data_IF_582494802432
#
_entry.id   IF_582494802432
#
_cell.length_a   1.000
_cell.length_b   1.000
_cell.length_c   1.000
_cell.angle_alpha   90.00
_cell.angle_beta   90.00
_cell.angle_gamma   90.00
#
_symmetry.space_group_name_H-M   'P 1'
#
loop_
_entity.id
_entity.type
_entity.pdbx_description
1 polymer ?
#
# COMPACT_ATOMS: atom_id res chain seq x y z
N UNK A 1 6.19 2.77 -14.63
CA UNK A 1 7.28 2.95 -13.57
C UNK A 1 7.08 3.70 -12.79
N UNK A 2 6.94 3.12 -10.83
CA UNK A 2 6.57 3.87 -10.13
C UNK A 2 7.42 5.05 -9.82
N UNK A 3 6.85 6.07 -8.96
CA UNK A 3 7.23 7.77 -9.61
C UNK A 3 8.01 7.62 -7.65
N UNK A 4 9.48 8.07 -7.76
CA UNK A 4 9.94 7.98 -6.52
C UNK A 4 9.60 9.14 -5.95
N UNK A 5 9.04 8.52 -4.03
CA UNK A 5 8.36 9.42 -3.28
C UNK A 5 9.68 9.63 -1.84
N UNK A 6 9.66 10.83 -1.50
CA UNK A 6 10.19 10.75 -0.14
C UNK A 6 9.73 11.77 0.68
N UNK A 7 9.64 10.67 2.25
CA UNK A 7 9.00 11.19 3.24
C UNK A 7 10.24 11.62 4.04
N UNK A 8 9.83 11.48 5.71
CA UNK A 8 10.78 12.54 6.23
C UNK A 8 11.29 10.81 6.74
N UNK A 9 10.92 9.55 7.24
CA UNK A 9 11.94 8.70 7.09
C UNK A 9 11.94 7.70 6.29
N UNK A 10 11.27 7.76 5.40
CA UNK A 10 10.77 6.78 3.89
C UNK A 10 11.20 7.14 2.54
N UNK A 11 11.14 5.83 1.82
CA UNK A 11 11.41 6.16 0.21
C UNK A 11 10.87 5.15 -0.08
N UNK A 12 9.80 5.44 -1.14
CA UNK A 12 8.98 4.75 -1.58
C UNK A 12 9.39 4.84 -3.17
N UNK A 13 9.48 3.50 -4.01
CA UNK A 13 10.50 3.70 -5.21
C UNK A 13 9.96 2.13 -5.95
N UNK A 14 9.92 1.97 -7.10
CA UNK A 14 9.98 0.86 -7.76
C UNK A 14 10.55 -0.16 -7.15
N UNK A 15 10.36 -1.63 -7.18
CA UNK A 15 10.48 -2.65 -7.09
C UNK A 15 11.74 -2.92 -7.91
N UNK A 16 12.68 -3.61 -7.19
CA UNK A 16 13.94 -4.63 -8.45
C UNK A 16 13.92 -5.83 -7.70
N UNK A 17 15.16 -5.96 -8.58
CA UNK A 17 15.12 -7.58 -8.73
C UNK A 17 16.08 -8.12 -7.02
N UNK A 18 16.91 -6.87 -6.96
CA UNK A 18 17.55 -7.34 -5.85
C UNK A 18 16.77 -7.08 -4.36
N UNK A 19 15.05 -6.74 -4.49
CA UNK A 19 14.58 -6.85 -2.87
C UNK A 19 13.71 -8.07 -2.87
N UNK A 20 13.99 -8.87 -3.70
CA UNK A 20 12.95 -10.15 -3.05
C UNK A 20 13.41 -10.75 -1.87
N UNK A 21 14.47 -10.68 -0.79
CA UNK A 21 14.53 -11.37 0.09
C UNK A 21 13.74 -10.33 1.24
N UNK A 22 13.86 -9.11 0.94
CA UNK A 22 13.16 -8.42 1.78
C UNK A 22 11.74 -8.10 1.56
N UNK A 23 11.36 -8.25 0.57
CA UNK A 23 9.72 -8.81 0.15
C UNK A 23 9.01 -10.29 0.50
N UNK A 24 10.04 -11.32 0.64
CA UNK A 24 9.86 -12.16 0.96
C UNK A 24 9.51 -12.05 2.24
N UNK A 25 10.57 -11.48 3.04
CA UNK A 25 10.17 -11.35 4.57
C UNK A 25 8.73 -10.45 4.77
N UNK A 26 7.99 -9.69 4.30
CA UNK A 26 6.45 -9.45 4.12
C UNK A 26 5.90 -10.47 3.79
N UNK A 27 6.00 -10.62 2.52
CA UNK A 27 4.74 -11.15 1.91
C UNK A 27 4.63 -13.07 1.34
N UNK A 28 5.90 -12.98 2.17
CA UNK A 28 5.89 -14.30 2.95
C UNK A 28 5.35 -15.21 4.40
N UNK A 29 5.45 -13.79 4.93
CA UNK A 29 4.64 -13.73 6.35
C UNK A 29 3.34 -14.44 7.01
N UNK A 30 2.75 -15.38 6.87
CA UNK A 30 1.23 -15.80 7.52
C UNK A 30 0.43 -14.66 7.93
N UNK A 31 0.93 -14.00 9.05
CA UNK A 31 0.19 -12.66 9.18
C UNK A 31 -0.25 -11.59 8.33
N UNK A 32 0.97 -11.79 7.83
CA UNK A 32 0.75 -10.13 6.16
C UNK A 32 -0.30 -11.04 5.32
N UNK A 33 -0.14 -12.31 4.72
CA UNK A 33 -0.87 -12.84 3.89
C UNK A 33 -2.01 -13.30 4.38
N UNK A 34 -2.81 -13.28 5.45
CA UNK A 34 -3.62 -13.71 5.98
C UNK A 34 -5.26 -12.50 5.98
N UNK A 35 -4.65 -11.49 5.43
CA UNK A 35 -5.06 -9.84 5.25
C UNK A 35 -4.88 -9.91 3.81
N UNK A 36 -4.09 -10.48 2.73
CA UNK A 36 -4.23 -10.44 1.36
C UNK A 36 -4.99 -11.71 0.75
N UNK A 37 -5.30 -12.88 1.48
CA UNK A 37 -6.33 -13.39 0.93
C UNK A 37 -7.71 -13.12 0.53
N UNK A 38 -8.21 -13.78 -0.44
CA UNK A 38 -8.35 -14.55 -1.86
C UNK A 38 -7.12 -13.19 -2.93
N UNK A 39 -7.45 -12.32 -2.81
CA UNK A 39 -6.81 -11.43 -3.84
C UNK A 39 -5.24 -11.72 -3.95
N UNK A 40 -4.50 -12.34 -3.25
CA UNK A 40 -3.40 -12.66 -3.22
C UNK A 40 -2.72 -14.11 -1.88
N UNK A 41 -2.12 -14.83 -3.03
CA UNK A 41 -1.44 -15.76 -1.58
C UNK A 41 -0.18 -15.76 -0.95
N UNK A 42 -0.20 -16.25 0.36
CA UNK A 42 1.25 -16.08 0.65
C UNK A 42 2.46 -16.55 -0.04
N UNK A 43 3.09 -15.81 0.06
CA UNK A 43 4.49 -16.26 -1.19
C UNK A 43 5.10 -17.64 -0.95
N UNK A 44 5.96 -18.54 -1.40
CA UNK A 44 6.37 -19.67 -0.41
C UNK A 44 7.97 -19.53 -0.58
N UNK A 45 8.30 -18.92 -1.46
CA UNK A 45 9.65 -19.44 -1.16
C UNK A 45 10.70 -17.99 -1.88
N UNK A 46 11.94 -18.22 -1.95
CA UNK A 46 12.88 -16.89 -2.43
C UNK A 46 12.20 -16.84 -4.32
N UNK A 47 12.54 -17.58 -5.11
CA UNK A 47 11.92 -18.31 -6.39
C UNK A 47 10.66 -17.92 -6.70
N UNK A 48 9.56 -17.84 -5.94
CA UNK A 48 8.14 -17.40 -6.09
C UNK A 48 8.63 -16.02 -6.05
N UNK A 49 9.10 -15.48 -5.32
CA UNK A 49 8.76 -14.25 -4.83
C UNK A 49 9.58 -13.37 -5.97
N UNK A 50 10.90 -13.72 -6.63
CA UNK A 50 11.94 -13.61 -7.45
C UNK A 50 10.50 -13.03 -9.23
N UNK A 51 10.32 -14.33 -9.43
CA UNK A 51 8.76 -14.51 -10.10
C UNK A 51 7.91 -13.58 -9.90
N UNK A 52 7.26 -13.34 -8.95
CA UNK A 52 6.52 -12.22 -8.73
C UNK A 52 6.69 -10.71 -8.65
N UNK A 53 8.08 -10.52 -8.47
CA UNK A 53 8.48 -9.22 -8.69
C UNK A 53 8.74 -8.75 -9.85
N UNK A 54 9.17 -10.02 -11.06
CA UNK A 54 9.13 -9.57 -12.29
C UNK A 54 7.89 -9.17 -13.20
N UNK A 55 7.44 -9.92 -12.73
CA UNK A 55 5.73 -9.81 -13.25
C UNK A 55 5.44 -8.31 -12.66
N UNK A 56 5.67 -7.93 -11.74
CA UNK A 56 5.39 -6.57 -10.38
C UNK A 56 5.68 -5.42 -11.53
N UNK A 57 7.45 -5.61 -11.97
CA UNK A 57 8.24 -4.64 -12.65
C UNK A 57 7.41 -3.94 -13.90
N UNK A 58 7.51 -5.55 -14.84
CA UNK A 58 6.60 -5.47 -15.87
C UNK A 58 5.48 -4.75 -16.68
N UNK A 59 4.19 -5.53 -14.93
CA UNK A 59 2.76 -4.73 -15.35
C UNK A 59 3.53 -2.88 -14.65
N UNK A 60 4.02 -2.82 -14.18
CA UNK A 60 4.36 -1.41 -13.02
C UNK A 60 5.02 -0.53 -14.68
N UNK A 61 5.54 -1.03 -15.35
CA UNK A 61 5.86 -0.71 -16.87
C UNK A 61 5.20 -0.22 -17.80
N UNK A 62 3.47 -0.76 -17.49
CA UNK A 62 2.43 -0.65 -18.64
C UNK A 62 1.38 0.41 -17.70
N UNK A 63 1.34 0.57 -16.44
CA UNK A 63 0.28 1.28 -15.64
C UNK A 63 0.61 2.96 -15.95
N UNK A 64 -0.25 3.18 -16.17
CA UNK A 64 -0.72 5.01 -16.08
C UNK A 64 -0.61 5.60 -14.72
N UNK A 65 0.21 6.77 -15.26
CA UNK A 65 -0.08 7.50 -13.59
C UNK A 65 -1.29 7.88 -13.54
N UNK A 66 -1.60 7.61 -11.91
CA UNK A 66 -0.83 7.75 -10.75
C UNK A 66 -0.45 6.43 -10.60
N UNK A 67 -1.15 5.47 -11.17
CA UNK A 67 -1.34 3.77 -10.89
C UNK A 67 0.74 2.65 -9.84
N UNK A 68 0.55 2.67 -9.45
CA UNK A 68 1.98 1.70 -9.02
C UNK A 68 2.76 0.76 -7.45
N UNK A 69 3.23 0.21 -7.71
CA UNK A 69 3.46 -0.57 -6.53
C UNK A 69 5.24 -0.21 -5.81
N UNK A 70 5.10 0.17 -4.94
CA UNK A 70 6.27 0.49 -4.47
C UNK A 70 7.09 -0.30 -3.61
N UNK A 71 8.06 -0.42 -3.13
CA UNK A 71 9.24 -0.78 -2.13
C UNK A 71 9.33 0.08 -1.24
N UNK A 72 8.73 -0.20 -0.01
CA UNK A 72 8.98 0.56 1.50
C UNK A 72 10.38 0.69 1.79
N UNK A 73 11.29 1.27 1.45
CA UNK A 73 12.72 1.66 2.12
C UNK A 73 12.16 2.44 3.32
N UNK A 74 13.32 2.37 4.50
CA UNK A 74 13.54 3.13 5.45
C UNK A 74 15.02 4.01 4.73
N UNK A 75 15.03 5.61 5.04
CA UNK A 75 15.65 6.56 4.74
C UNK A 75 17.33 6.22 4.96
N UNK A 76 17.38 5.94 6.33
CA UNK A 76 18.58 6.13 7.33
C UNK A 76 19.17 4.62 6.56
N UNK A 77 18.76 3.26 6.58
CA UNK A 77 19.47 1.95 6.46
C UNK A 77 19.39 1.62 4.86
N UNK A 78 18.67 2.23 4.11
CA UNK A 78 18.41 1.60 2.60
C UNK A 78 17.63 -0.24 2.95
N UNK A 79 17.24 -0.28 4.05
CA UNK A 79 16.12 -1.51 3.80
C UNK A 79 15.27 -1.28 3.79
N UNK A 80 15.04 -2.36 2.73
CA UNK A 80 13.26 -2.34 2.79
C UNK A 80 12.36 -3.18 3.45
N UNK A 81 11.28 -2.54 3.54
CA UNK A 81 10.67 -3.08 5.19
C UNK A 81 9.10 -3.51 4.67
N UNK A 82 8.73 -3.59 3.40
CA UNK A 82 7.83 -3.92 2.93
C UNK A 82 7.16 -3.47 1.46
N UNK A 83 5.84 -3.30 1.04
CA UNK A 83 5.22 -2.59 -0.47
C UNK A 83 4.08 -1.87 0.29
N UNK A 84 4.05 -1.00 -0.79
CA UNK A 84 2.84 -0.26 -0.79
C UNK A 84 2.47 -0.11 -2.03
N UNK A 85 1.15 0.41 -2.46
CA UNK A 85 0.43 0.06 -3.53
C UNK A 85 -0.70 1.37 -3.66
N UNK A 86 -0.79 1.77 -4.93
CA UNK A 86 -1.73 2.70 -5.57
C UNK A 86 -2.78 2.07 -6.62
N UNK A 87 -3.51 1.95 -6.94
CA UNK A 87 -4.03 0.69 -7.57
C UNK A 87 -5.61 1.11 -8.14
N UNK A 88 -5.50 0.89 -9.48
CA UNK A 88 -7.15 1.11 -10.42
C UNK A 88 -7.78 0.28 -9.37
N UNK A 89 -9.52 0.47 -8.92
CA UNK A 89 -9.84 -0.28 -8.35
C UNK A 89 -11.66 -0.71 -9.39
N UNK A 90 -11.57 -1.34 -10.34
CA UNK A 90 -12.74 -1.80 -11.29
C UNK A 90 -14.06 -2.44 -10.32
N UNK A 91 -15.10 -1.85 -10.85
CA UNK A 91 -15.68 -1.05 -12.18
C UNK A 91 -15.73 0.75 -11.91
N UNK A 92 -15.42 1.13 -10.88
CA UNK A 92 -15.03 2.68 -10.57
C UNK A 92 -14.26 3.26 -10.84
N UNK A 93 -14.09 4.27 -10.78
CA UNK A 93 -12.73 4.97 -11.72
C UNK A 93 -12.32 5.50 -9.95
N UNK A 94 -12.16 4.05 -9.57
CA UNK A 94 -11.37 4.91 -7.85
C UNK A 94 -10.38 4.10 -8.01
N UNK A 95 -9.19 4.76 -7.47
CA UNK A 95 -7.80 4.54 -6.91
C UNK A 95 -7.50 3.37 -5.12
N UNK A 96 -7.17 2.15 -5.18
CA UNK A 96 -7.27 1.50 -4.14
C UNK A 96 -5.76 2.06 -3.33
N UNK A 97 -5.55 2.34 -2.06
CA UNK A 97 -4.33 2.75 -1.20
C UNK A 97 -4.36 1.19 -0.63
N UNK A 98 -2.98 0.36 -0.59
CA UNK A 98 -2.89 -0.51 0.02
C UNK A 98 -1.38 -0.44 0.73
N UNK A 99 -1.22 -1.49 1.35
CA UNK A 99 0.29 -1.50 2.17
C UNK A 99 0.42 -2.94 2.94
N UNK A 100 1.87 -3.34 3.17
CA UNK A 100 1.72 -4.84 3.40
C UNK A 100 3.60 -4.71 4.09
N UNK A 101 3.66 -4.55 5.39
CA UNK A 101 5.26 -4.52 5.64
C UNK A 101 5.48 -5.48 6.84
N UNK A 102 6.53 -5.91 7.11
CA UNK A 102 7.42 -6.87 7.85
C UNK A 102 6.50 -6.68 9.05
N UNK A 103 6.08 -7.57 10.39
CA UNK A 103 5.72 -7.59 11.12
C UNK A 103 6.44 -7.09 12.31
N UNK A 104 8.03 -7.01 11.93
CA UNK A 104 9.07 -6.64 12.73
C UNK A 104 8.60 -5.20 12.89
N UNK A 105 8.18 -4.19 11.31
CA UNK A 105 8.36 -2.76 11.03
C UNK A 105 7.01 -2.36 12.02
N UNK A 106 5.57 -3.20 12.17
CA UNK A 106 4.32 -2.52 12.60
C UNK A 106 4.75 -1.74 13.86
N UNK A 107 3.94 -0.78 14.51
CA UNK A 107 3.98 0.16 15.17
C UNK A 107 4.36 1.20 15.20
N UNK A 108 5.56 1.17 14.35
CA UNK A 108 6.25 2.45 14.03
C UNK A 108 5.59 3.73 13.14
N UNK A 109 4.41 3.66 12.78
CA UNK A 109 4.13 4.29 11.87
C UNK A 109 4.26 4.68 10.95
N UNK A 110 4.80 3.79 10.35
CA UNK A 110 5.56 3.70 8.65
C UNK A 110 4.37 3.47 7.43
N UNK A 111 3.32 2.78 7.61
CA UNK A 111 2.34 2.28 6.89
C UNK A 111 1.57 3.71 7.02
N UNK A 112 0.87 4.44 7.88
CA UNK A 112 0.63 5.52 7.57
C UNK A 112 1.37 6.93 6.79
N UNK A 113 2.77 6.88 7.15
CA UNK A 113 3.26 8.03 6.97
C UNK A 113 3.74 7.46 4.99
N UNK A 114 3.66 5.84 4.50
CA UNK A 114 3.72 5.80 3.50
C UNK A 114 2.21 6.20 2.76
N UNK A 115 1.08 5.68 3.30
CA UNK A 115 -0.37 5.55 2.66
C UNK A 115 -0.75 7.84 2.34
N UNK A 116 -0.32 8.43 3.42
CA UNK A 116 -0.45 9.90 3.26
C UNK A 116 0.54 10.23 1.97
N UNK A 117 1.55 9.84 1.77
CA UNK A 117 2.79 10.13 0.55
C UNK A 117 1.94 9.43 -0.58
N UNK A 118 1.52 8.25 -0.61
CA UNK A 118 0.53 8.06 -1.82
C UNK A 118 -0.59 8.48 -2.03
N UNK A 119 -1.13 9.17 -0.99
CA UNK A 119 -2.88 9.62 -1.50
C UNK A 119 -2.24 10.90 -2.27
N UNK A 120 -1.05 11.91 -1.38
CA UNK A 120 -0.76 13.35 -1.99
C UNK A 120 -0.20 13.13 -3.54
N UNK A 121 0.60 12.27 -3.39
CA UNK A 121 0.53 11.55 -5.18
C UNK A 121 -0.13 12.06 -6.20
N UNK A 122 -1.14 11.26 -5.63
CA UNK A 122 -2.71 10.49 -6.36
C UNK A 122 -3.16 11.89 -6.28
N UNK A 123 -3.74 12.72 -5.72
CA UNK A 123 -4.09 14.24 -5.15
C UNK A 123 -3.05 15.03 -6.58
N UNK A 124 -1.97 15.35 -6.15
CA UNK A 124 -0.95 16.01 -7.23
C UNK A 124 -1.28 15.53 -8.89
N UNK A 125 -1.80 14.17 -9.45
CA UNK A 125 -1.91 13.78 -10.23
C UNK A 125 -2.99 13.88 -10.81
N UNK A 126 -4.12 14.84 -9.90
CA UNK A 126 -5.75 15.34 -10.52
C UNK A 126 -6.62 14.14 -9.86
N UNK A 127 -6.03 13.31 -9.28
CA UNK A 127 -7.33 12.00 -8.47
C UNK A 127 -8.00 13.32 -7.29
N UNK A 128 -9.06 12.90 -7.70
CA UNK A 128 -9.54 13.42 -6.77
C UNK A 128 -10.28 12.86 -5.38
N UNK A 129 -10.24 11.91 -4.98
CA UNK A 129 -10.04 10.65 -4.33
C UNK A 129 -9.24 9.27 -3.81
N UNK A 130 -9.35 8.84 -2.74
CA UNK A 130 -8.32 7.41 -3.00
C UNK A 130 -9.20 6.89 -1.98
N UNK A 131 -9.40 5.69 -1.83
CA UNK A 131 -10.07 4.50 -1.10
C UNK A 131 -9.03 3.72 -0.50
N UNK A 132 -9.39 3.02 0.46
CA UNK A 132 -9.16 2.00 1.58
C UNK A 132 -10.01 0.83 1.27
N UNK A 133 -9.51 -0.49 0.85
CA UNK A 133 -10.70 -1.42 1.66
C UNK A 133 -10.19 -2.38 2.14
N UNK A 134 -10.76 -2.32 4.02
CA UNK A 134 -10.44 -2.96 4.80
C UNK A 134 -11.47 -4.21 5.60
N UNK A 135 -11.11 -5.24 5.70
CA UNK A 135 -11.42 -6.30 6.48
C UNK A 135 -11.79 -6.26 7.91
N UNK A 136 -13.08 -5.88 8.33
CA UNK A 136 -13.73 -5.51 9.85
C UNK A 136 -12.83 -6.15 10.85
N UNK A 137 -12.31 -7.48 10.47
CA UNK A 137 -10.77 -7.96 12.00
C UNK A 137 -9.99 -7.80 11.95
N UNK A 138 -9.49 -6.72 10.80
CA UNK A 138 -8.37 -6.04 10.97
C UNK A 138 -7.85 -4.65 11.75
N UNK A 139 -8.03 -4.84 12.82
CA UNK A 139 -7.77 -4.01 13.94
C UNK A 139 -7.05 -2.67 13.44
N UNK A 140 -5.70 -3.18 13.14
CA UNK A 140 -4.64 -2.84 12.51
C UNK A 140 -4.62 -1.19 11.45
N UNK A 141 -5.35 -2.60 10.59
CA UNK A 141 -5.67 -1.46 8.64
C UNK A 141 -6.82 -0.23 8.98
N UNK A 142 -7.36 -0.89 10.66
CA UNK A 142 -8.41 0.00 10.63
C UNK A 142 -8.14 1.22 11.30
N UNK A 143 -7.36 1.56 12.18
CA UNK A 143 -6.49 2.28 13.11
C UNK A 143 -5.68 3.00 12.08
N UNK A 144 -5.09 2.51 11.35
CA UNK A 144 -3.99 3.19 9.77
C UNK A 144 -5.01 3.89 9.55
N UNK A 145 -5.59 3.60 8.71
CA UNK A 145 -6.73 4.52 7.65
C UNK A 145 -6.97 5.66 8.54
N UNK A 146 -7.86 5.44 9.68
CA UNK A 146 -8.25 6.28 10.55
C UNK A 146 -6.98 7.63 10.74
N UNK A 147 -5.99 7.18 11.33
CA UNK A 147 -4.95 8.02 11.70
C UNK A 147 -4.38 8.97 10.23
N UNK A 148 -4.27 7.82 8.87
CA UNK A 148 -4.42 8.68 7.71
C UNK A 148 -5.72 10.04 7.82
N UNK A 149 -6.56 9.76 8.35
CA UNK A 149 -7.58 10.68 8.00
C UNK A 149 -8.96 10.41 7.07
N UNK A 150 -9.06 8.93 6.86
CA UNK A 150 -9.88 8.54 6.01
C UNK A 150 -11.25 8.45 6.37
N UNK A 151 -12.32 8.70 5.68
CA UNK A 151 -13.58 8.40 6.60
C UNK A 151 -14.13 7.89 5.97
N UNK A 152 -14.86 6.07 6.72
CA UNK A 152 -15.37 5.40 6.88
C UNK A 152 -16.41 6.00 5.75
N UNK A 153 -16.94 5.10 4.30
CA UNK A 153 -18.26 5.34 3.51
C UNK A 153 -19.31 4.53 3.70
N UNK A 154 -18.74 3.17 4.65
CA UNK A 154 -20.03 1.89 4.33
C UNK A 154 -19.56 0.49 3.86
N UNK A 155 -19.88 -0.45 3.70
CA UNK A 155 -19.24 -1.80 3.78
C UNK A 155 -19.52 -2.64 2.16
N UNK A 156 -19.14 -3.11 1.74
CA UNK A 156 -19.10 -3.49 0.51
C UNK A 156 -18.65 -4.84 0.01
N UNK A 157 -19.41 -5.59 -0.88
CA UNK A 157 -19.94 -6.90 -1.39
C UNK A 157 -18.47 -7.07 -2.53
N UNK A 158 -18.82 -6.09 -3.42
CA UNK A 158 -18.19 -6.09 -4.73
C UNK A 158 -16.58 -6.34 -4.56
N UNK A 159 -15.86 -6.86 -4.20
CA UNK A 159 -14.26 -7.05 -4.01
C UNK A 159 -14.23 -8.14 -3.45
N UNK A 160 -13.90 -9.74 -4.45
CA UNK A 160 -13.26 -10.70 -4.40
C UNK A 160 -13.91 -11.93 -2.90
N UNK A 161 -15.19 -12.08 -3.22
CA UNK A 161 -16.33 -12.06 -2.26
C UNK A 161 -16.15 -12.06 -0.88
N UNK A 162 -15.82 -10.89 -0.64
CA UNK A 162 -15.67 -10.34 1.01
C UNK A 162 -16.39 -9.68 1.55
N UNK A 163 -17.17 -9.57 2.47
CA UNK A 163 -17.15 -8.36 3.12
C UNK A 163 -16.34 -7.37 3.77
N UNK A 164 -16.20 -6.05 3.68
CA UNK A 164 -15.20 -5.11 3.47
C UNK A 164 -15.54 -3.89 4.14
N UNK A 165 -15.20 -3.57 4.61
CA UNK A 165 -15.37 -2.16 5.05
C UNK A 165 -14.38 -0.28 4.11
N UNK A 166 -15.04 0.45 3.59
CA UNK A 166 -14.50 0.51 2.86
C UNK A 166 -14.58 2.60 3.45
N UNK A 167 -13.01 2.87 3.29
CA UNK A 167 -12.83 4.78 4.04
C UNK A 167 -12.66 4.87 2.48
N UNK A 168 -12.30 6.63 2.68
CA UNK A 168 -12.38 7.15 1.72
C UNK A 168 -11.46 8.34 2.05
N UNK A 169 -10.45 9.36 1.65
CA UNK A 169 -9.73 10.60 1.55
C UNK A 169 -10.07 11.42 0.32
N UNK A 170 -9.99 12.80 0.72
CA UNK A 170 -10.01 13.85 -0.22
C UNK A 170 -9.09 14.45 0.26
N UNK A 171 -8.53 15.39 -0.98
CA UNK A 171 -7.67 16.25 -0.82
C UNK A 171 -7.53 17.12 0.82
N UNK A 172 -9.31 17.77 0.66
CA UNK A 172 -9.87 18.53 2.22
C UNK A 172 -9.59 17.87 3.32
N UNK A 173 -9.36 16.33 3.55
CA UNK A 173 -9.28 15.42 4.89
C UNK A 173 -7.70 15.69 4.88
N UNK A 174 -6.86 16.23 4.15
CA UNK A 174 -5.54 15.99 4.37
C UNK A 174 -5.47 16.68 5.65
N UNK A 175 -4.90 16.72 6.84
CA UNK A 175 -4.91 17.83 8.21
C UNK A 175 -3.20 18.18 7.95
N UNK A 176 -3.32 19.64 7.86
CA UNK A 176 -2.21 20.17 8.00
C UNK A 176 -1.78 19.61 8.97
N UNK A 177 0.37 19.66 8.50
CA UNK A 177 1.24 18.86 9.48
C UNK A 177 0.89 19.63 10.76
N UNK A 178 0.59 19.03 12.42
CA UNK A 178 0.65 19.62 13.22
C UNK A 178 1.67 20.93 13.34
N UNK A 179 1.24 22.27 13.54
CA UNK A 179 2.33 23.13 13.29
C UNK A 179 2.76 23.52 14.44
N UNK A 180 4.37 23.74 13.80
CA UNK A 180 5.54 24.01 14.77
C UNK A 180 5.60 24.74 15.88
#
# INVERSE_FOLDING_TARGET
MAHRLVTERLVLRGWAAGDAEAALDAYGDAEVARWLSPAMDKVGDLAAMRLLLQQWVAEDARMMTPAGRWAVELRDTGQVIGGATLLPLPPDDEYEIGWQLQPQEWGHGYATEAGLALARWAFEQGIEQVVALVRPANTRAVAMVRRIGMEWVGETEKYHGLRLQQFRLRPGDLTAPPGR
#
